data_IF_307906111707
#
_entry.id   IF_307906111707
#
_cell.length_a   1.000
_cell.length_b   1.000
_cell.length_c   1.000
_cell.angle_alpha   90.00
_cell.angle_beta   90.00
_cell.angle_gamma   90.00
#
_symmetry.space_group_name_H-M   'P 1'
#
loop_
_entity.id
_entity.type
_entity.pdbx_description
1 polymer ?
#
# COMPACT_ATOMS: atom_id res chain seq x y z
N UNK A 1 16.83 -8.87 -29.95
CA UNK A 1 15.87 -9.09 -28.83
C UNK A 1 14.67 -9.84 -28.76
N UNK A 2 14.67 -11.12 -28.20
CA UNK A 2 13.73 -11.44 -28.19
C UNK A 2 12.36 -10.62 -27.39
N UNK A 3 11.72 -10.54 -28.25
CA UNK A 3 10.36 -9.86 -27.24
C UNK A 3 9.45 -11.09 -26.88
N UNK A 4 9.60 -10.91 -25.21
CA UNK A 4 8.84 -12.16 -24.48
C UNK A 4 7.49 -11.62 -24.72
N UNK A 5 6.75 -12.73 -25.62
CA UNK A 5 5.38 -12.27 -26.02
C UNK A 5 4.67 -12.85 -24.65
N UNK A 6 5.23 -13.66 -23.92
CA UNK A 6 3.91 -14.25 -22.55
C UNK A 6 5.03 -14.46 -21.86
N UNK A 7 4.44 -14.31 -20.26
CA UNK A 7 5.12 -14.28 -19.17
C UNK A 7 3.96 -15.17 -18.43
N UNK A 8 4.21 -16.27 -17.85
CA UNK A 8 3.93 -17.09 -16.65
C UNK A 8 4.03 -16.69 -15.39
N UNK A 9 3.25 -16.29 -14.46
CA UNK A 9 3.57 -16.03 -13.12
C UNK A 9 4.01 -17.32 -12.04
N UNK A 10 4.93 -17.36 -11.78
CA UNK A 10 5.70 -18.55 -11.04
C UNK A 10 4.76 -18.86 -9.60
N UNK A 11 3.82 -17.45 -9.17
CA UNK A 11 2.62 -17.79 -7.84
C UNK A 11 1.58 -18.18 -8.41
N UNK A 12 1.38 -18.43 -10.12
CA UNK A 12 -0.14 -19.15 -10.10
C UNK A 12 0.45 -19.35 -11.66
N UNK A 13 0.64 -20.61 -12.19
CA UNK A 13 1.04 -20.98 -13.70
C UNK A 13 -0.32 -21.11 -14.35
N UNK A 14 -1.40 -21.23 -14.18
CA UNK A 14 -2.31 -20.65 -15.07
C UNK A 14 -2.51 -19.44 -15.39
N UNK A 15 -2.03 -18.15 -14.88
CA UNK A 15 -2.14 -16.77 -15.42
C UNK A 15 -1.30 -16.80 -15.76
N UNK A 16 -1.37 -16.04 -17.17
CA UNK A 16 -0.09 -15.64 -18.22
C UNK A 16 -0.45 -14.07 -18.59
N UNK A 17 0.15 -13.56 -18.74
CA UNK A 17 0.24 -12.14 -18.95
C UNK A 17 0.50 -12.53 -21.09
N UNK A 18 -0.21 -11.76 -21.84
CA UNK A 18 0.67 -11.72 -23.30
C UNK A 18 0.96 -10.18 -23.85
N UNK A 19 1.21 -10.25 -24.63
CA UNK A 19 1.78 -8.67 -24.69
C UNK A 19 0.98 -8.37 -26.65
N UNK A 20 0.32 -8.92 -27.29
CA UNK A 20 -0.36 -9.27 -28.17
C UNK A 20 -1.55 -8.69 -28.61
N UNK A 21 -2.22 -7.28 -27.50
CA UNK A 21 -3.23 -6.76 -27.92
C UNK A 21 -4.66 -7.62 -27.80
N UNK A 22 -4.72 -8.78 -26.93
CA UNK A 22 -5.84 -9.50 -26.85
C UNK A 22 -6.92 -8.73 -25.80
N UNK A 23 -7.13 -9.59 -24.88
CA UNK A 23 -8.21 -8.79 -23.53
C UNK A 23 -7.36 -7.88 -22.82
N UNK A 24 -7.37 -6.62 -22.95
CA UNK A 24 -6.91 -5.98 -22.50
C UNK A 24 -7.60 -5.06 -21.29
N UNK A 25 -6.53 -5.02 -19.84
CA UNK A 25 -6.98 -4.63 -18.67
C UNK A 25 -5.77 -3.50 -18.44
N UNK A 26 -6.48 -2.29 -17.72
CA UNK A 26 -5.10 -1.44 -17.34
C UNK A 26 -4.65 -1.51 -15.59
N UNK A 27 -5.32 -2.72 -15.28
CA UNK A 27 -4.64 -3.13 -13.98
C UNK A 27 -3.56 -4.29 -13.71
N UNK A 28 -3.89 -4.59 -15.07
CA UNK A 28 -2.76 -6.19 -15.61
C UNK A 28 -1.12 -6.11 -14.95
N UNK A 29 -0.91 -4.98 -14.19
CA UNK A 29 0.25 -5.00 -14.25
C UNK A 29 0.57 -4.96 -12.39
N UNK A 30 -0.71 -5.52 -11.97
CA UNK A 30 -0.44 -5.79 -10.38
C UNK A 30 -0.39 -7.41 -10.70
N UNK A 31 -0.42 -8.14 -11.81
CA UNK A 31 0.07 -9.49 -11.58
C UNK A 31 1.18 -9.46 -11.20
N UNK A 32 1.92 -8.71 -11.87
CA UNK A 32 3.68 -8.38 -11.42
C UNK A 32 4.03 -8.27 -9.70
N UNK A 33 3.22 -7.04 -9.71
CA UNK A 33 2.93 -7.06 -7.93
C UNK A 33 2.79 -8.18 -7.14
N UNK A 34 2.23 -9.17 -7.60
CA UNK A 34 1.86 -9.94 -7.01
C UNK A 34 2.65 -10.91 -7.00
N UNK A 35 3.56 -11.32 -8.14
CA UNK A 35 4.78 -12.17 -8.45
C UNK A 35 5.61 -11.31 -6.59
N UNK A 36 5.75 -10.34 -7.03
CA UNK A 36 6.90 -9.37 -5.65
C UNK A 36 6.49 -9.42 -4.60
N UNK A 37 5.03 -9.61 -4.02
CA UNK A 37 4.57 -9.92 -2.98
C UNK A 37 4.71 -11.58 -2.29
N UNK A 38 4.48 -12.31 -3.23
CA UNK A 38 5.09 -13.58 -3.38
C UNK A 38 6.49 -13.90 -3.23
N UNK A 39 7.05 -13.41 -3.95
CA UNK A 39 8.76 -13.27 -3.63
C UNK A 39 9.46 -13.08 -2.68
N UNK A 40 8.80 -11.77 -1.74
CA UNK A 40 9.22 -11.51 -0.66
C UNK A 40 8.41 -12.04 0.69
N UNK A 41 7.37 -13.37 0.30
CA UNK A 41 6.37 -13.56 1.71
C UNK A 41 5.70 -12.55 1.93
N UNK A 42 5.09 -11.21 1.55
CA UNK A 42 4.42 -10.31 2.89
C UNK A 42 3.28 -11.21 2.91
N UNK A 43 2.39 -11.59 1.60
CA UNK A 43 1.25 -12.30 2.22
C UNK A 43 1.31 -13.08 3.66
N UNK A 44 2.31 -13.66 3.65
CA UNK A 44 2.78 -14.68 5.03
C UNK A 44 3.47 -13.43 6.09
N UNK A 45 3.81 -12.65 5.91
CA UNK A 45 4.03 -11.77 6.78
C UNK A 45 2.93 -10.77 7.65
N UNK A 46 1.93 -10.31 6.43
CA UNK A 46 0.57 -9.80 7.19
C UNK A 46 -0.12 -10.76 8.32
N UNK A 47 -0.31 -12.08 7.34
CA UNK A 47 -0.97 -13.37 8.47
C UNK A 47 -0.51 -13.43 9.86
N UNK A 48 0.56 -13.20 10.06
CA UNK A 48 1.27 -13.61 10.92
C UNK A 48 1.55 -12.41 11.80
N UNK A 49 1.94 -11.12 11.54
CA UNK A 49 2.21 -9.99 12.03
C UNK A 49 1.21 -9.18 12.10
N UNK A 50 -0.11 -8.63 11.35
CA UNK A 50 -1.11 -8.34 11.38
C UNK A 50 -2.48 -8.47 11.74
N UNK A 51 -2.85 -8.04 13.09
CA UNK A 51 -4.37 -7.98 13.35
C UNK A 51 -5.34 -7.20 13.93
N UNK A 52 -6.26 -6.77 13.44
CA UNK A 52 -7.05 -5.73 13.77
C UNK A 52 -7.61 -6.22 15.21
N UNK A 53 -8.46 -4.96 16.13
CA UNK A 53 -8.93 -5.36 17.22
C UNK A 53 -10.81 -5.85 17.08
N UNK A 54 -10.47 -6.99 16.56
CA UNK A 54 -11.68 -7.73 15.98
C UNK A 54 -12.53 -8.82 17.09
N UNK A 55 -13.45 -8.55 17.72
CA UNK A 55 -14.59 -9.87 18.51
C UNK A 55 -14.76 -11.00 17.54
N UNK A 56 -15.12 -10.50 16.17
CA UNK A 56 -15.76 -11.91 15.83
C UNK A 56 -14.74 -12.94 15.50
N UNK A 57 -14.76 -13.89 15.66
CA UNK A 57 -14.64 -15.39 15.54
C UNK A 57 -14.03 -15.58 14.15
N UNK A 58 -14.94 -15.26 13.27
CA UNK A 58 -14.99 -15.34 11.46
C UNK A 58 -15.44 -14.17 10.95
N UNK A 59 -14.54 -13.91 9.90
CA UNK A 59 -14.86 -13.00 8.80
C UNK A 59 -14.56 -13.23 7.19
N UNK A 60 -14.97 -13.44 6.49
CA UNK A 60 -15.28 -13.83 4.87
C UNK A 60 -13.80 -13.18 4.36
N UNK A 61 -14.07 -11.89 4.24
CA UNK A 61 -12.56 -10.73 4.36
C UNK A 61 -11.68 -10.87 5.73
N UNK A 62 -10.80 -11.90 5.66
CA UNK A 62 -9.86 -11.45 6.85
C UNK A 62 -8.91 -10.48 6.98
N UNK A 63 -8.34 -9.89 7.88
CA UNK A 63 -7.59 -8.62 8.22
C UNK A 63 -5.86 -8.80 6.89
N UNK A 64 -5.64 -9.65 6.69
CA UNK A 64 -4.31 -9.47 5.84
C UNK A 64 -5.19 -9.31 4.40
N UNK A 65 -6.55 -10.02 3.97
CA UNK A 65 -6.89 -9.73 2.53
C UNK A 65 -7.66 -8.29 2.34
N UNK A 66 -8.12 -7.67 3.45
CA UNK A 66 -8.22 -6.05 3.50
C UNK A 66 -7.41 -5.26 3.43
N UNK A 67 -5.68 -5.37 3.90
CA UNK A 67 -4.90 -4.96 3.83
C UNK A 67 -4.42 -4.93 2.38
N UNK A 68 -3.91 -6.03 2.01
CA UNK A 68 -3.94 -6.52 0.70
C UNK A 68 -4.29 -5.62 -0.14
N UNK A 69 -5.83 -5.77 -0.51
CA UNK A 69 -6.83 -5.14 -1.23
C UNK A 69 -6.18 -3.52 -1.14
N UNK A 70 -6.38 -3.22 -0.13
CA UNK A 70 -5.91 -1.95 0.04
C UNK A 70 -4.70 -1.41 -1.14
N UNK A 71 -3.52 -2.24 -0.63
CA UNK A 71 -2.26 -1.94 -1.18
C UNK A 71 -2.31 -2.23 -2.70
N UNK A 72 -2.74 -3.27 -3.27
CA UNK A 72 -3.40 -2.79 -4.78
C UNK A 72 -4.12 -2.03 -5.22
N UNK A 73 -5.22 -1.62 -4.50
CA UNK A 73 -5.88 -0.46 -4.47
C UNK A 73 -4.82 0.66 -4.75
N UNK A 74 -4.04 1.17 -3.66
CA UNK A 74 -3.51 2.45 -4.09
C UNK A 74 -1.87 2.51 -4.92
N UNK A 75 -1.60 0.65 -5.41
CA UNK A 75 -0.48 0.85 -6.33
C UNK A 75 -1.48 1.17 -7.73
N UNK A 76 -2.40 0.73 -7.72
CA UNK A 76 -3.27 0.91 -9.20
C UNK A 76 -3.87 2.53 -9.25
N UNK A 77 -3.78 3.61 -8.18
CA UNK A 77 -4.19 4.51 -8.11
C UNK A 77 -5.66 5.03 -7.77
N UNK A 78 -6.35 4.03 -7.05
CA UNK A 78 -7.33 3.95 -6.43
C UNK A 78 -7.18 4.03 -4.96
N UNK A 79 -7.42 5.32 -4.71
CA UNK A 79 -7.00 6.16 -3.30
C UNK A 79 -8.64 6.17 -2.60
N UNK A 80 -9.67 5.97 -2.91
CA UNK A 80 -10.80 6.60 -2.52
C UNK A 80 -11.23 4.76 -1.94
N UNK A 81 -11.62 4.59 -1.05
CA UNK A 81 -12.17 3.24 -0.13
C UNK A 81 -14.05 3.34 -1.15
N UNK A 82 -14.39 4.20 -1.15
CA UNK A 82 -15.23 3.83 -2.70
C UNK A 82 -15.14 2.95 -4.18
N UNK A 83 -14.09 3.04 -4.33
CA UNK A 83 -13.95 2.29 -5.56
C UNK A 83 -13.28 0.78 -5.43
N UNK A 84 -13.35 0.29 -3.76
CA UNK A 84 -13.75 -0.83 -3.61
C UNK A 84 -15.08 -1.62 -3.99
N UNK A 85 -16.19 -0.67 -4.51
CA UNK A 85 -17.38 -1.11 -4.92
C UNK A 85 -17.46 -1.54 -6.42
N UNK A 86 -17.10 -0.26 -7.04
CA UNK A 86 -16.35 -0.52 -8.58
C UNK A 86 -15.26 -1.93 -9.08
N UNK A 87 -14.58 -1.82 -8.05
CA UNK A 87 -13.75 -2.77 -8.57
C UNK A 87 -13.88 -4.64 -8.11
N UNK A 88 -15.30 -4.51 -7.51
CA UNK A 88 -15.97 -5.73 -6.83
C UNK A 88 -15.31 -6.81 -7.80
N UNK A 89 -15.94 -6.63 -8.78
CA UNK A 89 -15.46 -7.90 -9.80
C UNK A 89 -14.75 -7.94 -10.99
N UNK A 90 -14.10 -7.23 -10.28
CA UNK A 90 -12.65 -6.89 -11.36
C UNK A 90 -11.41 -7.98 -11.51
N UNK A 91 -11.14 -8.61 -12.63
CA UNK A 91 -10.83 -9.62 -12.75
C UNK A 91 -9.18 -10.03 -12.53
N UNK A 92 -8.90 -8.90 -12.42
CA UNK A 92 -7.22 -8.35 -12.29
C UNK A 92 -7.35 -8.20 -10.58
N UNK A 93 -8.01 -7.34 -10.22
CA UNK A 93 -8.05 -7.72 -8.38
C UNK A 93 -8.47 -9.14 -8.03
N UNK A 94 -9.60 -9.49 -8.58
CA UNK A 94 -9.90 -11.25 -8.42
C UNK A 94 -8.79 -11.92 -8.65
N UNK A 95 -7.82 -12.32 -9.27
CA UNK A 95 -6.79 -12.84 -9.43
C UNK A 95 -5.83 -12.70 -8.55
N UNK A 96 -5.30 -11.35 -8.77
CA UNK A 96 -4.50 -10.64 -7.33
C UNK A 96 -4.14 -11.51 -5.68
N UNK A 97 -5.81 -11.02 -5.68
CA UNK A 97 -6.37 -11.59 -4.49
C UNK A 97 -6.56 -12.91 -3.95
N UNK A 98 -7.05 -13.60 -4.73
CA UNK A 98 -7.03 -14.85 -5.15
C UNK A 98 -8.76 -15.03 -4.20
N UNK A 99 -9.22 -14.33 -4.75
CA UNK A 99 -11.08 -14.81 -4.23
C UNK A 99 -11.85 -14.23 -5.25
N UNK A 100 -13.31 -14.59 -4.82
CA UNK A 100 -14.02 -14.32 -5.88
C UNK A 100 -14.93 -13.12 -5.86
N UNK A 101 -15.06 -12.28 -4.93
CA UNK A 101 -15.33 -11.25 -4.40
C UNK A 101 -14.46 -10.28 -3.74
N UNK A 102 -14.03 -8.87 -4.09
CA UNK A 102 -13.49 -8.18 -2.95
C UNK A 102 -14.48 -7.61 -2.15
N UNK A 103 -13.79 -7.00 -0.87
CA UNK A 103 -14.50 -6.51 0.14
C UNK A 103 -14.67 -4.73 -0.11
N UNK A 104 -16.11 -4.95 -0.06
CA UNK A 104 -16.94 -3.59 -0.43
C UNK A 104 -16.78 -2.39 0.63
N UNK A 105 -16.54 -1.39 -0.10
CA UNK A 105 -16.42 0.03 0.61
C UNK A 105 -16.95 0.25 2.39
N UNK A 106 -18.07 -0.48 2.48
CA UNK A 106 -18.59 -0.31 3.80
C UNK A 106 -17.53 -1.45 4.85
N UNK A 107 -17.25 -3.18 4.32
CA UNK A 107 -16.30 -3.43 4.86
C UNK A 107 -14.73 -3.13 4.54
N UNK A 108 -14.23 -2.00 4.22
CA UNK A 108 -12.73 -1.45 3.88
C UNK A 108 -13.08 -0.79 5.32
N UNK A 109 -14.29 0.33 5.45
CA UNK A 109 -14.31 1.44 6.06
C UNK A 109 -14.53 0.88 7.39
N UNK A 110 -15.02 -0.54 7.68
CA UNK A 110 -15.45 -1.34 9.06
C UNK A 110 -13.78 -1.77 9.65
N UNK A 111 -13.21 -1.93 8.53
CA UNK A 111 -11.72 -2.27 9.09
C UNK A 111 -10.84 -1.27 9.25
N UNK A 112 -10.89 -0.56 8.98
CA UNK A 112 -10.21 0.65 9.58
C UNK A 112 -10.82 1.57 10.63
N UNK A 113 -11.87 1.00 10.59
CA UNK A 113 -12.44 1.14 12.22
C UNK A 113 -11.98 0.43 13.54
N UNK A 114 -11.42 -0.68 13.12
CA UNK A 114 -10.71 -1.53 13.88
C UNK A 114 -9.50 -1.50 14.19
N UNK A 115 -8.63 -0.36 13.42
CA UNK A 115 -7.57 -0.37 14.28
C UNK A 115 -7.33 0.59 15.06
N UNK A 116 -5.86 0.72 15.82
CA UNK A 116 -5.97 1.29 17.23
C UNK A 116 -4.24 1.15 17.29
N UNK A 117 -3.75 1.20 18.54
CA UNK A 117 -2.15 1.89 18.61
C UNK A 117 -1.61 0.67 18.39
N UNK A 118 -2.01 -0.60 18.38
CA UNK A 118 -1.53 -2.26 18.49
C UNK A 118 -0.95 -2.24 17.30
N UNK A 119 -2.19 -1.98 16.40
CA UNK A 119 -1.97 -1.97 14.74
C UNK A 119 -1.27 -1.32 14.21
N UNK A 120 -0.75 0.11 14.45
CA UNK A 120 0.42 0.63 14.90
C UNK A 120 1.43 0.12 14.42
N UNK A 121 1.82 -0.63 15.78
CA UNK A 121 3.44 -0.51 16.00
C UNK A 121 3.16 -2.32 15.25
N UNK A 122 2.32 -2.51 14.99
CA UNK A 122 2.26 -4.12 14.06
C UNK A 122 3.42 -3.65 13.13
N UNK A 123 2.63 -2.55 12.77
CA UNK A 123 2.84 -1.75 11.25
C UNK A 123 4.61 -0.97 11.13
N UNK A 124 4.63 -0.88 12.26
CA UNK A 124 6.20 -0.38 12.33
C UNK A 124 7.09 -1.94 12.10
N UNK A 125 6.63 -2.97 12.44
CA UNK A 125 7.22 -4.04 13.22
C UNK A 125 7.16 -4.87 11.73
N UNK A 126 6.60 -4.46 10.80
CA UNK A 126 6.09 -4.86 9.73
C UNK A 126 7.42 -4.55 8.25
N UNK A 127 7.14 -2.80 8.72
CA UNK A 127 7.77 -2.43 7.96
C UNK A 127 9.67 -2.27 8.34
N UNK A 128 9.98 -2.75 9.09
CA UNK A 128 11.45 -3.24 9.70
C UNK A 128 11.83 -4.86 9.57
N UNK A 129 10.87 -5.32 8.97
CA UNK A 129 10.79 -6.50 8.06
C UNK A 129 10.79 -6.68 7.46
N UNK A 130 10.12 -5.89 6.33
CA UNK A 130 10.48 -5.97 4.83
C UNK A 130 11.44 -4.79 4.70
N UNK A 131 12.21 -4.07 5.35
CA UNK A 131 13.44 -3.43 4.86
C UNK A 131 14.45 -4.88 5.15
N UNK A 132 14.39 -5.44 6.34
CA UNK A 132 15.48 -6.67 6.17
C UNK A 132 15.64 -7.57 5.40
N UNK A 133 14.25 -8.04 4.77
CA UNK A 133 14.12 -9.05 3.61
C UNK A 133 14.83 -8.07 2.48
N UNK A 134 14.81 -6.87 2.08
CA UNK A 134 14.77 -6.02 0.86
C UNK A 134 16.64 -5.81 1.17
N UNK A 135 17.15 -5.63 2.23
CA UNK A 135 18.59 -5.48 2.36
C UNK A 135 19.26 -7.28 2.64
N UNK A 136 18.23 -8.39 2.41
CA UNK A 136 19.02 -9.23 2.42
C UNK A 136 19.06 -9.99 0.98
N UNK A 137 18.52 -9.25 0.12
CA UNK A 137 18.53 -9.69 -1.51
C UNK A 137 19.68 -8.62 -1.78
N UNK A 138 19.45 -7.34 -1.45
CA UNK A 138 20.75 -6.29 -1.62
C UNK A 138 21.70 -5.12 -0.76
N UNK A 139 22.72 -5.54 0.30
CA UNK A 139 22.76 -4.57 1.00
C UNK A 139 23.49 -3.21 0.28
N UNK A 140 22.99 -2.25 0.90
CA UNK A 140 23.45 -1.02 0.28
C UNK A 140 24.86 -0.82 1.37
N UNK A 141 25.69 -0.57 0.46
CA UNK A 141 26.96 0.50 1.28
C UNK A 141 26.92 1.28 1.90
N UNK A 142 25.86 2.21 2.05
CA UNK A 142 25.61 3.29 2.99
C UNK A 142 23.74 3.42 3.02
N UNK A 143 23.45 3.76 4.01
CA UNK A 143 22.43 4.03 4.36
C UNK A 143 21.71 5.73 4.33
N UNK A 144 21.22 5.83 3.14
CA UNK A 144 20.94 7.54 2.86
C UNK A 144 19.41 7.79 3.82
N UNK A 145 19.43 8.53 5.08
CA UNK A 145 18.29 8.60 5.22
C UNK A 145 17.44 10.31 4.85
N UNK A 146 16.59 10.26 4.06
CA UNK A 146 16.03 11.19 3.57
C UNK A 146 14.85 12.14 4.66
N UNK A 147 15.04 13.11 4.95
CA UNK A 147 13.72 13.19 5.78
C UNK A 147 13.16 14.28 5.42
N UNK A 148 11.71 14.39 4.96
CA UNK A 148 11.00 15.22 4.72
C UNK A 148 9.81 15.25 5.81
N UNK A 149 9.19 16.91 5.53
CA UNK A 149 7.95 16.98 6.31
C UNK A 149 6.79 17.72 5.16
N UNK A 150 5.61 16.68 5.37
CA UNK A 150 4.73 16.85 4.66
C UNK A 150 3.40 17.21 4.64
N UNK A 151 2.67 18.84 4.82
CA UNK A 151 1.63 18.92 4.64
C UNK A 151 0.23 17.78 4.88
N UNK A 152 -0.44 17.87 5.82
CA UNK A 152 -1.61 17.12 5.62
C UNK A 152 -2.87 18.41 6.06
N UNK A 153 -3.38 18.38 4.83
CA UNK A 153 -5.04 19.44 5.28
C UNK A 153 -5.71 18.99 6.18
N UNK A 154 -5.94 19.22 7.09
CA UNK A 154 -7.17 19.27 7.64
C UNK A 154 -8.86 20.16 8.00
N UNK A 155 -9.64 19.66 6.77
CA UNK A 155 -10.92 20.85 7.25
C UNK A 155 -11.71 20.32 8.64
N UNK A 156 -12.48 21.41 9.10
CA UNK A 156 -13.21 21.38 10.32
C UNK A 156 -11.97 21.25 11.23
N UNK A 157 -12.87 20.59 12.65
CA UNK A 157 -12.49 20.50 14.06
C UNK A 157 -11.44 19.95 14.05
N UNK A 158 -10.59 19.15 14.05
CA UNK A 158 -9.41 17.64 14.15
C UNK A 158 -9.08 18.31 15.40
N UNK A 159 -8.85 17.31 16.38
CA UNK A 159 -7.72 17.68 17.20
C UNK A 159 -5.96 17.38 16.75
N UNK A 160 -5.55 18.20 17.59
CA UNK A 160 -4.08 18.10 17.00
C UNK A 160 -3.83 18.72 15.94
N UNK A 161 -4.02 19.40 15.18
CA UNK A 161 -4.24 20.17 13.89
C UNK A 161 -3.51 21.35 14.44
N UNK A 162 -2.76 21.74 13.80
CA UNK A 162 -2.09 23.25 13.63
C UNK A 162 -1.94 23.86 12.48
N UNK A 163 -2.17 25.54 12.83
CA UNK A 163 -1.66 26.05 11.40
C UNK A 163 -0.16 26.25 10.91
N UNK A 164 0.40 25.79 10.03
CA UNK A 164 1.18 25.94 9.15
C UNK A 164 1.74 27.31 8.70
N UNK A 165 2.91 27.93 9.55
CA UNK A 165 3.04 29.19 8.61
C UNK A 165 3.80 29.02 7.49
N UNK A 166 4.21 27.78 7.14
CA UNK A 166 5.14 28.05 5.56
C UNK A 166 4.14 27.49 4.37
N UNK A 167 3.11 26.50 4.99
CA UNK A 167 2.40 26.14 3.91
C UNK A 167 1.00 27.19 4.01
N UNK A 168 0.66 28.01 5.09
CA UNK A 168 -0.45 28.93 4.67
C UNK A 168 -2.21 28.01 5.57
N UNK A 169 -1.55 26.80 5.61
CA UNK A 169 -2.93 26.04 5.97
C UNK A 169 -2.73 25.21 7.63
N UNK A 170 -4.17 24.97 7.30
CA UNK A 170 -4.33 23.84 8.76
C UNK A 170 -3.85 22.41 8.49
N UNK A 171 -3.59 21.97 9.60
CA UNK A 171 -2.89 20.51 9.10
C UNK A 171 -2.07 20.03 10.17
N UNK A 172 -2.03 18.56 9.66
CA UNK A 172 -0.77 18.01 10.30
C UNK A 172 0.63 18.16 9.48
N UNK A 173 1.43 17.99 10.21
CA UNK A 173 2.59 18.06 9.85
C UNK A 173 4.03 16.98 10.17
N UNK A 174 4.03 15.84 9.66
CA UNK A 174 4.83 14.97 9.80
C UNK A 174 5.76 15.04 9.41
N UNK A 175 7.17 14.93 10.17
CA UNK A 175 8.47 14.47 9.82
C UNK A 175 8.49 12.48 9.31
N UNK A 176 8.75 12.66 7.71
CA UNK A 176 8.62 11.71 7.04
C UNK A 176 10.37 11.24 6.91
N UNK A 177 10.58 9.68 7.24
CA UNK A 177 12.25 9.44 6.86
C UNK A 177 11.95 8.54 6.10
N UNK A 178 12.24 8.65 4.77
CA UNK A 178 12.70 7.74 3.80
C UNK A 178 13.72 6.54 3.37
N UNK A 179 13.86 5.90 3.30
CA UNK A 179 15.17 4.73 3.33
C UNK A 179 15.59 5.60 1.36
N UNK A 180 16.31 6.18 1.09
CA UNK A 180 16.70 6.46 0.04
C UNK A 180 18.00 5.35 -0.52
N UNK A 181 18.44 4.49 0.01
CA UNK A 181 19.82 3.83 -0.07
C UNK A 181 19.00 2.73 -0.70
N UNK A 182 17.52 1.98 -0.49
CA UNK A 182 16.68 0.95 -1.34
C UNK A 182 16.98 1.12 -3.12
N UNK A 183 17.79 0.46 -3.62
CA UNK A 183 17.88 0.89 -4.91
C UNK A 183 16.79 1.13 -5.62
N UNK A 184 16.48 2.21 -6.54
CA UNK A 184 15.02 2.22 -7.56
C UNK A 184 15.15 0.70 -8.21
N UNK A 185 14.44 0.28 -7.98
CA UNK A 185 13.73 -1.41 -8.73
C UNK A 185 13.54 -0.11 -9.95
N UNK A 186 13.92 -0.21 -10.61
CA UNK A 186 13.64 0.56 -12.17
C UNK A 186 12.49 0.05 -12.78
N UNK A 187 10.84 0.38 -12.24
CA UNK A 187 9.86 0.57 -12.70
C UNK A 187 9.91 1.93 -12.96
N UNK A 188 10.19 2.59 -13.82
CA UNK A 188 10.22 3.90 -14.11
C UNK A 188 9.27 5.19 -13.22
N UNK A 189 10.26 6.09 -12.74
CA UNK A 189 9.59 6.60 -11.86
C UNK A 189 8.94 6.78 -10.64
N UNK A 190 8.45 5.23 -9.55
CA UNK A 190 8.27 4.96 -8.56
C UNK A 190 8.92 4.48 -7.58
N UNK A 191 9.67 5.89 -6.33
CA UNK A 191 10.09 5.04 -5.71
C UNK A 191 9.36 4.72 -4.45
N UNK A 192 9.24 3.20 -4.05
CA UNK A 192 9.17 2.09 -3.31
C UNK A 192 9.41 2.78 -1.59
N UNK A 193 8.92 4.28 -1.14
CA UNK A 193 9.35 4.94 -0.54
C UNK A 193 9.04 4.45 0.65
N UNK A 194 9.64 3.45 1.63
CA UNK A 194 9.20 3.14 2.92
C UNK A 194 8.81 4.16 4.32
N UNK A 195 7.63 4.03 4.29
CA UNK A 195 7.55 5.36 5.26
C UNK A 195 7.84 4.90 6.85
N UNK A 196 8.47 5.81 7.43
CA UNK A 196 8.35 5.73 8.97
C UNK A 196 7.64 7.10 9.16
N UNK A 197 6.67 6.79 9.71
CA UNK A 197 5.87 7.75 10.42
C UNK A 197 5.24 7.52 12.01
N UNK A 198 5.56 8.06 12.56
CA UNK A 198 4.76 8.50 14.32
C UNK A 198 3.10 8.83 13.67
N UNK A 199 2.07 8.33 13.99
CA UNK A 199 0.84 9.18 13.64
C UNK A 199 -0.15 8.08 14.65
N UNK A 200 -1.47 9.40 14.88
CA UNK A 200 -2.74 8.89 15.56
C UNK A 200 -3.47 8.42 14.05
N UNK A 201 -4.17 7.37 15.33
CA UNK A 201 -4.74 6.52 14.03
C UNK A 201 -5.81 6.75 13.29
N UNK A 202 -6.44 8.01 13.67
CA UNK A 202 -6.94 8.99 13.07
C UNK A 202 -6.66 9.52 11.79
N UNK A 203 -6.21 9.44 11.79
CA UNK A 203 -4.97 10.21 10.58
C UNK A 203 -4.44 9.35 9.40
N UNK A 204 -4.32 7.76 9.63
CA UNK A 204 -3.89 6.84 8.83
C UNK A 204 -4.66 6.67 7.60
N UNK A 205 -5.80 6.41 7.16
CA UNK A 205 -6.67 6.71 5.97
C UNK A 205 -6.62 7.84 5.44
N UNK A 206 -7.07 9.12 5.97
CA UNK A 206 -6.39 10.72 5.34
C UNK A 206 -4.60 10.64 4.72
N UNK A 207 -3.79 10.04 5.59
CA UNK A 207 -2.21 9.92 4.80
C UNK A 207 -2.49 9.49 3.71
N UNK A 208 -2.47 7.91 3.99
CA UNK A 208 -2.58 7.39 2.59
C UNK A 208 -3.36 8.11 1.48
N UNK A 209 -3.95 8.45 1.59
CA UNK A 209 -4.90 9.05 0.25
C UNK A 209 -4.44 10.20 -0.03
N UNK A 210 -3.69 10.64 1.41
CA UNK A 210 -2.87 12.19 0.99
C UNK A 210 -1.15 11.93 0.13
N UNK A 211 -0.74 11.06 0.89
CA UNK A 211 0.73 11.10 0.45
C UNK A 211 0.56 10.74 -1.00
N UNK A 212 -0.26 9.89 -1.64
CA UNK A 212 -0.21 9.52 -2.79
C UNK A 212 -1.07 10.77 -3.78
N UNK A 213 -1.91 11.41 -3.30
CA UNK A 213 -2.67 12.39 -3.92
C UNK A 213 -1.24 13.84 -4.21
N UNK A 214 -0.38 13.95 -3.19
CA UNK A 214 0.54 15.11 -3.34
C UNK A 214 2.03 15.14 -4.75
N UNK A 215 1.41 14.15 -6.09
CA UNK A 215 2.12 14.28 -6.97
C UNK A 215 2.60 15.43 -7.21
N UNK A 216 2.30 16.75 -6.95
CA UNK A 216 2.44 17.99 -8.01
C UNK A 216 3.22 18.87 -7.13
N UNK A 217 4.11 19.32 -7.86
CA UNK A 217 5.60 19.86 -6.94
C UNK A 217 5.49 21.42 -6.74
N UNK A 218 4.62 21.47 -6.03
CA UNK A 218 4.52 22.77 -5.73
C UNK A 218 3.68 23.00 -3.90
N UNK A 219 5.40 23.25 -3.08
CA UNK A 219 5.07 23.88 -2.25
C UNK A 219 6.94 23.47 -1.83
#
# INVERSE_FOLDING_TARGET
MSIVNTLSLESNRQIKINFDGGDLSSDAGLLLIKEFVSKLDIDKLFSRSFKTNDSASFRYHTDKENLLQIIYMIIAGYFEDDASDELTNDPVFKAVLNKDALASQPTVSRFFNRMDEDTLNQFLTIGRILRKRVYSIQMPQAVILDLDSTLLDAYGRQEGRAFNFHCQSNGYHPLVCYDGSIPKLVLNNYSLKILYTYFSLKSFQRVLTNILSCSSPSC
#
